data_IF_762760450510
#
_entry.id   IF_762760450510
#
_cell.length_a   1.000
_cell.length_b   1.000
_cell.length_c   1.000
_cell.angle_alpha   90.00
_cell.angle_beta   90.00
_cell.angle_gamma   90.00
#
_symmetry.space_group_name_H-M   'P 1'
#
loop_
_entity.id
_entity.type
_entity.pdbx_description
1 polymer ?
#
# COMPACT_ATOMS: atom_id res chain seq x y z
N UNK A 1 -13.21 -3.38 -9.48
CA UNK A 1 -11.43 -3.05 -9.54
C UNK A 1 -10.98 -4.59 -9.19
N UNK A 2 -9.93 -4.32 -9.45
CA UNK A 2 -9.15 -5.89 -8.84
C UNK A 2 -7.86 -5.38 -8.61
N UNK A 3 -7.32 -5.59 -7.44
CA UNK A 3 -6.21 -4.99 -6.69
C UNK A 3 -5.01 -6.28 -6.38
N UNK A 4 -4.12 -6.68 -6.17
CA UNK A 4 -3.11 -7.35 -5.80
C UNK A 4 -2.58 -6.38 -4.69
N UNK A 5 -2.13 -7.25 -3.50
CA UNK A 5 -2.01 -6.78 -1.92
C UNK A 5 -0.71 -7.62 -1.54
N UNK A 6 0.58 -7.22 -1.55
CA UNK A 6 1.79 -7.78 -0.74
C UNK A 6 1.71 -7.22 0.65
N UNK A 7 1.73 -8.43 1.35
CA UNK A 7 2.42 -8.07 2.79
C UNK A 7 3.75 -8.61 3.26
N UNK A 8 4.71 -7.67 2.84
CA UNK A 8 6.27 -8.34 3.58
C UNK A 8 6.53 -7.85 4.90
N UNK A 9 7.89 -8.57 5.03
CA UNK A 9 8.30 -8.52 6.36
C UNK A 9 8.98 -7.10 6.87
N UNK A 10 7.96 -6.40 7.09
CA UNK A 10 7.95 -5.37 7.94
C UNK A 10 7.55 -4.63 8.89
N UNK A 11 7.51 -4.24 10.15
CA UNK A 11 6.66 -3.83 11.12
C UNK A 11 5.45 -2.73 10.43
N UNK A 12 4.25 -3.20 10.86
CA UNK A 12 3.18 -2.55 10.59
C UNK A 12 2.63 -3.27 9.79
N UNK A 13 1.94 -4.59 9.88
CA UNK A 13 1.42 -5.47 9.23
C UNK A 13 -0.34 -5.00 9.15
N UNK A 14 -0.52 -4.39 10.41
CA UNK A 14 -1.74 -3.74 10.67
C UNK A 14 -2.20 -2.81 9.57
N UNK A 15 -1.61 -2.01 8.77
CA UNK A 15 -1.76 -1.15 7.64
C UNK A 15 -2.55 -1.87 6.48
N UNK A 16 -1.34 -3.15 6.38
CA UNK A 16 -2.33 -4.50 5.46
C UNK A 16 -3.33 -4.91 5.30
N UNK A 17 -3.62 -5.65 6.68
CA UNK A 17 -4.47 -5.81 7.12
C UNK A 17 -5.86 -5.05 6.93
N UNK A 18 -5.94 -4.25 7.15
CA UNK A 18 -6.89 -3.03 7.61
C UNK A 18 -7.37 -2.72 6.30
N UNK A 19 -6.35 -2.36 4.83
CA UNK A 19 -6.07 -2.15 4.06
C UNK A 19 -7.23 -2.97 3.15
N UNK A 20 -7.05 -4.71 3.49
CA UNK A 20 -8.17 -6.00 2.80
C UNK A 20 -9.58 -5.59 3.33
N UNK A 21 -9.45 -5.04 4.53
CA UNK A 21 -11.05 -4.69 5.20
C UNK A 21 -11.58 -3.74 4.29
N UNK A 22 -11.14 -2.40 4.58
CA UNK A 22 -11.15 -1.88 3.60
C UNK A 22 -12.04 -1.79 1.93
N UNK A 23 -10.95 -2.58 1.19
CA UNK A 23 -11.07 -3.21 -0.30
C UNK A 23 -12.07 -3.88 -0.35
N UNK A 24 -12.22 -5.08 0.97
CA UNK A 24 -13.47 -5.95 1.03
C UNK A 24 -14.44 -5.18 0.91
N UNK A 25 -15.13 -4.09 1.75
CA UNK A 25 -15.93 -3.56 2.17
C UNK A 25 -16.30 -2.59 0.86
N UNK A 26 -16.00 -2.16 -0.17
CA UNK A 26 -15.77 -1.92 -0.97
C UNK A 26 -15.96 -2.22 -2.33
N UNK A 27 -16.02 -4.01 -1.91
CA UNK A 27 -16.50 -4.43 -3.28
C UNK A 27 -15.23 -4.81 -3.99
N UNK A 28 -14.04 -4.58 -3.66
CA UNK A 28 -12.84 -4.60 -4.83
C UNK A 28 -12.41 -6.37 -4.53
N UNK A 29 -12.31 -6.94 -5.58
CA UNK A 29 -11.24 -8.10 -5.96
C UNK A 29 -10.07 -7.90 -5.77
N UNK A 30 -9.84 -8.79 -4.72
CA UNK A 30 -8.16 -8.71 -4.28
C UNK A 30 -7.55 -9.56 -4.42
N UNK A 31 -6.14 -9.88 -4.73
CA UNK A 31 -4.94 -10.76 -4.89
C UNK A 31 -4.33 -10.93 -3.78
N UNK A 32 -4.38 -11.32 -2.73
CA UNK A 32 -3.18 -11.45 -1.29
C UNK A 32 -1.97 -12.35 -1.46
N UNK A 33 -0.90 -11.71 -0.97
CA UNK A 33 0.36 -12.45 -0.99
C UNK A 33 1.12 -11.82 0.28
N UNK A 34 1.06 -13.11 1.29
CA UNK A 34 2.03 -12.91 2.55
C UNK A 34 3.42 -13.60 2.59
N UNK A 35 4.14 -12.45 2.87
CA UNK A 35 5.39 -13.73 2.83
C UNK A 35 5.99 -14.37 4.62
N UNK A 36 6.90 -15.58 4.26
CA UNK A 36 6.87 -16.28 5.45
C UNK A 36 7.59 -15.02 6.53
N UNK A 37 8.47 -13.96 6.37
CA UNK A 37 8.26 -13.12 7.37
C UNK A 37 7.36 -11.98 8.08
N UNK A 38 6.54 -12.13 6.90
CA UNK A 38 5.74 -11.20 7.38
C UNK A 38 3.98 -11.66 8.16
N UNK A 39 4.13 -13.67 7.67
CA UNK A 39 3.48 -14.42 8.94
C UNK A 39 3.25 -14.23 10.07
N UNK A 40 4.59 -14.53 10.64
CA UNK A 40 5.54 -14.12 11.81
C UNK A 40 4.89 -12.84 12.66
N UNK A 41 5.23 -11.57 11.54
CA UNK A 41 5.11 -9.96 12.08
C UNK A 41 3.17 -10.30 12.40
N UNK A 42 2.69 -10.31 12.00
CA UNK A 42 1.27 -10.70 12.11
C UNK A 42 1.01 -11.16 13.16
N UNK A 43 1.58 -12.80 13.54
CA UNK A 43 1.09 -13.25 14.58
C UNK A 43 1.86 -12.46 16.27
N UNK A 44 3.03 -11.85 15.70
CA UNK A 44 2.93 -10.14 16.89
C UNK A 44 2.72 -9.42 17.08
N UNK A 45 2.30 -8.73 16.13
CA UNK A 45 1.54 -7.27 16.19
C UNK A 45 0.15 -7.15 16.02
N UNK A 46 -0.26 -8.14 15.77
CA UNK A 46 -1.95 -8.24 15.69
C UNK A 46 -2.44 -9.83 16.75
N UNK A 47 -3.65 -9.29 16.81
CA UNK A 47 -4.68 -10.51 17.50
C UNK A 47 -5.24 -11.33 16.60
N UNK A 48 -4.99 -11.03 15.00
CA UNK A 48 -5.62 -11.94 13.37
C UNK A 48 -4.68 -13.37 13.91
N UNK A 49 -5.27 -14.49 13.40
CA UNK A 49 -4.64 -15.05 12.44
C UNK A 49 -4.74 -15.47 11.42
N UNK A 50 -3.57 -16.09 10.71
CA UNK A 50 -2.87 -16.19 9.10
C UNK A 50 -4.39 -16.18 8.67
N UNK A 51 -4.99 -17.25 8.79
CA UNK A 51 -6.38 -17.70 7.91
C UNK A 51 -7.45 -16.46 7.84
N UNK A 52 -7.70 -15.72 8.54
CA UNK A 52 -8.33 -14.87 8.83
C UNK A 52 -8.01 -13.25 8.37
N UNK A 53 -6.88 -13.39 8.00
CA UNK A 53 -6.19 -11.91 7.37
C UNK A 53 -6.36 -12.83 5.83
N UNK A 54 -6.45 -14.17 5.10
CA UNK A 54 -6.27 -14.47 4.31
C UNK A 54 -7.87 -14.92 3.46
N UNK A 55 -9.31 -14.63 4.49
CA UNK A 55 -10.29 -14.80 4.20
C UNK A 55 -10.81 -13.13 4.15
N UNK A 56 -9.86 -12.66 4.19
CA UNK A 56 -9.83 -10.80 3.69
C UNK A 56 -9.95 -10.59 2.16
N UNK A 57 -9.19 -11.11 1.67
CA UNK A 57 -9.40 -11.39 0.23
C UNK A 57 -9.90 -12.07 -0.55
N UNK A 58 -9.73 -11.75 -1.67
CA UNK A 58 -10.88 -12.78 -2.84
C UNK A 58 -10.05 -14.32 -3.29
N UNK A 59 -8.70 -14.11 -3.08
CA UNK A 59 -7.44 -14.60 -3.49
C UNK A 59 -6.66 -14.70 -2.88
N UNK A 60 -5.75 -15.78 -2.61
CA UNK A 60 -4.76 -16.30 -1.56
C UNK A 60 -3.89 -16.91 -2.45
N UNK A 61 -2.10 -16.95 -2.61
CA UNK A 61 -1.39 -17.12 -2.86
C UNK A 61 -0.35 -17.28 -1.89
N UNK A 62 0.83 -18.58 -1.94
CA UNK A 62 1.94 -18.79 -1.26
C UNK A 62 3.26 -17.52 -2.14
N UNK A 63 3.94 -17.55 -1.50
CA UNK A 63 5.05 -16.44 -1.89
C UNK A 63 5.82 -17.02 -3.35
N UNK A 64 5.88 -18.13 -3.22
CA UNK A 64 6.40 -19.20 -4.71
C UNK A 64 5.80 -19.33 -5.76
N UNK A 65 4.06 -19.14 -5.25
CA UNK A 65 3.63 -19.74 -6.58
C UNK A 65 3.69 -18.92 -7.79
N UNK A 66 4.25 -19.56 -8.72
CA UNK A 66 4.36 -18.45 -9.77
C UNK A 66 3.64 -19.02 -10.78
N UNK A 67 3.03 -20.10 -10.68
CA UNK A 67 1.60 -20.29 -11.39
C UNK A 67 0.11 -19.32 -11.32
N UNK A 68 0.16 -18.54 -9.88
CA UNK A 68 -0.87 -17.89 -10.42
C UNK A 68 -0.76 -16.84 -10.95
N UNK A 69 -2.25 -16.38 -11.67
CA UNK A 69 -2.75 -15.43 -12.80
C UNK A 69 -2.06 -14.31 -12.60
N UNK A 70 -1.28 -13.49 -11.95
CA UNK A 70 -1.01 -12.37 -11.14
C UNK A 70 0.49 -12.69 -11.83
N UNK A 71 0.98 -13.45 -12.38
CA UNK A 71 2.72 -13.54 -12.50
C UNK A 71 2.79 -13.19 -14.09
N UNK A 72 1.81 -13.25 -14.49
CA UNK A 72 1.66 -12.66 -16.08
C UNK A 72 0.97 -11.71 -16.29
N UNK A 73 1.49 -10.59 -17.34
CA UNK A 73 0.89 -9.66 -17.60
C UNK A 73 -0.11 -10.06 -18.61
N UNK A 74 -0.59 -11.16 -19.24
CA UNK A 74 -1.74 -11.12 -19.78
C UNK A 74 -3.33 -11.10 -18.66
N UNK A 75 -2.99 -11.29 -17.43
CA UNK A 75 -4.21 -11.21 -16.70
C UNK A 75 -4.09 -9.54 -16.35
N UNK A 76 -5.39 -9.26 -16.52
CA UNK A 76 -5.42 -8.00 -15.71
C UNK A 76 -5.48 -7.22 -14.44
N UNK A 77 -5.12 -6.48 -13.99
CA UNK A 77 -5.95 -5.97 -12.92
C UNK A 77 -5.25 -4.45 -12.29
N UNK A 78 -6.13 -3.51 -11.73
CA UNK A 78 -5.93 -2.22 -11.65
C UNK A 78 -4.41 -1.37 -11.38
N UNK A 79 -4.30 -2.02 -9.86
CA UNK A 79 -3.00 -1.64 -9.09
C UNK A 79 -2.37 -2.89 -8.29
N UNK A 80 -1.23 -2.42 -8.20
CA UNK A 80 -0.85 -3.25 -6.93
C UNK A 80 0.12 -2.44 -5.74
N UNK A 81 -0.43 -3.27 -4.52
CA UNK A 81 0.35 -2.67 -3.12
C UNK A 81 0.86 -3.76 -2.49
N UNK A 82 2.06 -2.69 -1.99
CA UNK A 82 2.78 -3.78 -1.01
C UNK A 82 3.11 -2.85 0.51
N UNK A 83 1.98 -3.48 1.11
CA UNK A 83 2.37 -2.64 2.62
C UNK A 83 2.21 -3.96 3.70
N UNK A 84 2.89 -3.26 4.89
CA UNK A 84 4.26 -3.03 4.49
C UNK A 84 4.91 -3.81 3.56
N UNK A 85 6.10 -2.74 2.76
CA UNK A 85 7.28 -3.48 2.14
C UNK A 85 8.14 -3.28 2.51
N UNK A 86 9.13 -4.44 3.21
CA UNK A 86 10.33 -4.57 3.56
C UNK A 86 11.19 -4.13 2.90
N UNK A 87 12.37 -3.54 3.29
CA UNK A 87 13.96 -2.91 2.47
C UNK A 87 14.15 -4.21 1.20
N UNK A 88 14.15 -5.22 1.63
CA UNK A 88 14.75 -6.78 1.01
C UNK A 88 13.70 -7.10 0.04
N UNK A 89 11.92 -6.70 0.28
CA UNK A 89 11.32 -6.46 -1.29
C UNK A 89 11.65 -5.46 -2.05
N UNK A 90 11.49 -4.51 -1.31
CA UNK A 90 12.26 -3.07 -1.77
C UNK A 90 13.36 -3.49 -3.18
N UNK A 91 14.47 -3.91 -2.33
CA UNK A 91 15.28 -3.96 -3.14
C UNK A 91 15.02 -4.48 -4.31
N UNK A 92 14.43 -6.17 -4.02
CA UNK A 92 13.59 -7.11 -5.11
C UNK A 92 13.38 -6.20 -6.14
N UNK A 93 12.45 -5.42 -6.11
CA UNK A 93 11.75 -4.95 -6.71
C UNK A 93 12.74 -3.79 -7.36
N UNK A 94 13.04 -2.78 -7.13
CA UNK A 94 14.13 -1.75 -7.28
C UNK A 94 15.29 -2.36 -8.01
N UNK A 95 15.78 -3.74 -8.21
CA UNK A 95 16.47 -4.49 -8.82
C UNK A 95 16.49 -5.95 -10.04
N UNK A 96 14.56 -5.43 -10.47
CA UNK A 96 14.07 -5.84 -11.23
C UNK A 96 14.34 -8.15 -10.90
N UNK A 97 14.23 -8.01 -9.48
CA UNK A 97 14.31 -9.36 -9.13
C UNK A 97 13.15 -10.24 -9.27
N UNK A 98 13.01 -11.30 -9.22
CA UNK A 98 11.82 -11.96 -9.52
C UNK A 98 11.52 -13.19 -9.15
N UNK A 99 12.39 -13.52 -7.69
CA UNK A 99 12.39 -14.52 -6.79
C UNK A 99 11.45 -14.80 -6.18
N UNK A 100 10.01 -14.20 -5.86
CA UNK A 100 9.06 -14.13 -5.03
C UNK A 100 7.99 -13.63 -6.04
N UNK A 101 6.94 -14.03 -5.72
CA UNK A 101 5.63 -13.55 -6.56
C UNK A 101 4.93 -12.40 -6.51
N UNK A 102 5.55 -11.42 -5.08
CA UNK A 102 5.43 -10.00 -4.82
C UNK A 102 6.32 -9.84 -6.07
N UNK A 103 7.67 -9.54 -5.86
CA UNK A 103 8.38 -9.22 -6.42
C UNK A 103 7.93 -9.33 -8.11
N UNK A 104 7.86 -10.65 -8.37
CA UNK A 104 7.29 -11.35 -9.88
C UNK A 104 6.27 -9.94 -10.58
N UNK A 105 5.08 -9.86 -9.41
CA UNK A 105 3.97 -9.13 -9.76
C UNK A 105 4.42 -7.81 -10.16
N UNK A 106 4.97 -7.34 -8.85
CA UNK A 106 5.83 -6.03 -9.09
C UNK A 106 5.92 -5.49 -10.61
N UNK A 107 6.77 -6.37 -11.10
CA UNK A 107 7.33 -6.44 -12.21
C UNK A 107 6.89 -6.57 -13.25
N UNK A 108 6.38 -6.93 -13.51
CA UNK A 108 5.03 -7.06 -14.09
C UNK A 108 4.31 -5.89 -14.30
N UNK A 109 3.18 -5.31 -13.16
CA UNK A 109 3.10 -4.09 -12.98
C UNK A 109 3.63 -3.13 -13.43
N UNK A 110 5.33 -2.81 -13.19
CA UNK A 110 5.89 -1.95 -13.73
C UNK A 110 6.16 -2.07 -15.33
N UNK A 111 6.31 -3.41 -16.03
CA UNK A 111 6.50 -3.51 -17.55
C UNK A 111 4.92 -3.22 -18.43
N UNK A 112 4.15 -3.42 -17.71
CA UNK A 112 2.52 -2.90 -18.32
C UNK A 112 2.12 -1.67 -17.85
N UNK A 113 2.83 -0.90 -16.91
CA UNK A 113 2.66 0.49 -16.98
C UNK A 113 1.63 0.50 -15.86
N UNK A 114 1.47 -0.77 -15.16
CA UNK A 114 0.11 0.00 -14.06
C UNK A 114 1.03 0.28 -12.99
N UNK A 115 -0.25 0.72 -12.24
CA UNK A 115 -0.01 1.47 -10.88
C UNK A 115 0.56 1.00 -9.82
N UNK A 116 2.05 0.70 -9.24
CA UNK A 116 2.61 0.21 -7.90
C UNK A 116 2.71 1.31 -6.86
N UNK A 117 2.44 0.82 -5.47
CA UNK A 117 2.43 1.56 -5.07
C UNK A 117 3.03 0.87 -3.82
N UNK A 118 4.32 1.27 -3.37
CA UNK A 118 4.91 0.38 -2.20
C UNK A 118 4.95 1.65 -0.92
N UNK A 119 5.02 1.17 0.15
CA UNK A 119 4.98 1.69 1.38
C UNK A 119 5.76 0.90 2.19
N UNK A 120 7.16 1.67 2.13
CA UNK A 120 8.29 1.20 2.96
C UNK A 120 8.04 1.41 4.30
N UNK A 121 8.32 0.44 5.09
CA UNK A 121 8.65 1.04 6.81
C UNK A 121 10.11 0.52 6.91
N UNK A 122 10.87 1.05 7.49
CA UNK A 122 12.12 1.52 7.95
C UNK A 122 12.60 2.07 8.72
N UNK A 123 13.26 2.59 10.06
CA UNK A 123 14.30 3.50 10.31
C UNK A 123 15.14 3.16 11.04
N UNK A 124 16.69 3.71 11.55
CA UNK A 124 16.87 4.75 10.17
C UNK A 124 17.00 4.08 8.80
N UNK A 125 17.42 4.79 7.82
CA UNK A 125 17.39 4.30 6.34
C UNK A 125 18.86 4.83 6.04
N UNK A 126 19.46 3.53 5.35
CA UNK A 126 20.76 3.58 5.04
C UNK A 126 20.47 4.06 3.26
N UNK A 127 21.62 4.48 2.90
CA UNK A 127 22.18 5.08 1.78
C UNK A 127 21.49 4.13 0.57
N UNK A 128 21.79 2.59 0.83
CA UNK A 128 21.47 1.93 -0.21
C UNK A 128 20.09 1.71 -0.31
N UNK A 129 19.19 2.08 0.74
CA UNK A 129 17.89 1.84 1.11
C UNK A 129 17.20 2.96 0.74
N UNK A 130 17.62 4.21 0.45
CA UNK A 130 17.29 5.54 -0.20
C UNK A 130 17.24 5.15 -2.08
N UNK A 131 18.63 4.80 -2.63
CA UNK A 131 19.20 4.40 -3.28
C UNK A 131 17.98 3.60 -4.27
N UNK A 132 17.91 1.97 -3.67
CA UNK A 132 16.87 2.03 -4.19
C UNK A 132 15.12 2.22 -4.23
N UNK A 133 15.03 3.08 -3.27
CA UNK A 133 13.56 4.05 -3.56
C UNK A 133 13.77 4.66 -4.82
N UNK A 134 14.67 5.98 -5.12
CA UNK A 134 15.22 5.95 -6.30
C UNK A 134 14.65 5.27 -7.06
N UNK A 135 15.45 4.40 -7.57
CA UNK A 135 15.27 3.16 -8.42
C UNK A 135 14.18 2.90 -8.73
N UNK A 136 13.13 2.42 -7.80
CA UNK A 136 12.14 1.63 -7.74
C UNK A 136 11.01 2.97 -8.05
N UNK A 137 11.10 3.94 -7.90
CA UNK A 137 10.41 5.49 -8.02
C UNK A 137 10.82 5.83 -9.32
N UNK A 138 12.19 5.92 -10.39
CA UNK A 138 12.76 5.70 -11.64
C UNK A 138 11.40 5.24 -12.61
N UNK A 139 11.35 3.80 -11.97
CA UNK A 139 11.04 2.51 -12.70
C UNK A 139 9.25 2.88 -12.94
N UNK A 140 8.78 3.60 -12.20
CA UNK A 140 7.37 3.92 -11.86
C UNK A 140 6.67 4.00 -11.06
N UNK A 141 7.28 3.32 -9.55
CA UNK A 141 6.65 2.94 -9.09
C UNK A 141 6.51 4.54 -8.08
N UNK A 142 5.09 3.97 -7.39
CA UNK A 142 4.55 5.33 -6.32
C UNK A 142 5.45 4.77 -4.78
N UNK A 143 6.62 6.15 -4.24
CA UNK A 143 7.14 5.61 -3.01
C UNK A 143 6.02 6.04 -1.56
N UNK A 144 5.46 5.30 -0.94
CA UNK A 144 4.50 5.92 0.04
C UNK A 144 5.28 5.73 1.44
N UNK A 145 5.95 6.46 2.14
CA UNK A 145 6.65 5.83 3.46
C UNK A 145 5.55 5.49 4.26
N UNK A 146 5.65 4.60 5.01
CA UNK A 146 4.68 4.45 6.29
C UNK A 146 4.67 5.42 7.27
N UNK A 147 4.31 6.57 7.53
CA UNK A 147 4.50 7.81 8.21
C UNK A 147 2.94 8.84 7.94
N UNK A 148 2.65 8.07 8.89
CA UNK A 148 0.93 8.60 8.79
C UNK A 148 1.13 10.34 9.44
N UNK A 149 -0.12 11.25 8.77
CA UNK A 149 -0.32 12.65 8.85
C UNK A 149 -0.68 12.82 10.09
N UNK A 150 -0.82 13.47 11.10
CA UNK A 150 -1.44 14.46 12.17
C UNK A 150 -2.46 15.45 12.42
N UNK A 151 -2.48 16.14 11.06
CA UNK A 151 -3.06 17.04 11.16
C UNK A 151 -4.37 16.71 10.81
N UNK A 152 -5.16 15.81 10.84
CA UNK A 152 -6.20 15.04 11.29
C UNK A 152 -6.73 14.61 12.57
N UNK A 153 -5.57 14.80 13.30
CA UNK A 153 -5.80 14.79 15.08
C UNK A 153 -5.92 13.39 15.23
N UNK A 154 -5.50 11.95 15.12
CA UNK A 154 -5.68 11.03 15.34
C UNK A 154 -5.72 10.81 16.59
N UNK A 155 -7.14 10.20 17.35
CA UNK A 155 -7.29 9.74 18.61
C UNK A 155 -6.64 8.13 18.84
N UNK A 156 -6.43 7.16 18.24
CA UNK A 156 -6.62 6.34 18.22
C UNK A 156 -5.54 5.33 17.64
N UNK A 157 -4.65 4.15 17.21
CA UNK A 157 -3.94 4.16 17.22
C UNK A 157 -4.55 3.08 15.29
N UNK A 158 -6.17 2.66 15.49
CA UNK A 158 -6.82 2.45 14.23
C UNK A 158 -7.40 3.86 13.36
N UNK A 159 -6.98 5.13 14.12
CA UNK A 159 -7.74 5.97 13.42
C UNK A 159 -6.51 6.67 12.50
N UNK A 160 -5.05 6.20 13.28
CA UNK A 160 -3.62 6.81 12.50
C UNK A 160 -3.26 5.48 11.30
N UNK A 161 -3.96 4.52 11.86
CA UNK A 161 -4.12 3.57 10.72
C UNK A 161 -4.68 4.15 9.24
N UNK A 162 -5.33 4.77 9.53
CA UNK A 162 -6.53 5.02 8.68
C UNK A 162 -6.27 6.01 7.61
N UNK A 163 -5.40 6.73 8.44
CA UNK A 163 -4.75 8.01 7.91
C UNK A 163 -3.49 7.28 6.55
N UNK A 164 -2.55 6.41 6.61
CA UNK A 164 -2.39 5.62 5.25
C UNK A 164 -2.85 5.24 4.55
N UNK A 165 -3.22 4.23 5.20
CA UNK A 165 -4.72 3.64 4.30
C UNK A 165 -5.12 4.20 3.24
N UNK A 166 -5.71 5.56 3.92
CA UNK A 166 -6.50 6.27 3.04
C UNK A 166 -5.53 7.10 1.81
N UNK A 167 -4.43 7.20 2.17
CA UNK A 167 -3.48 7.47 1.19
C UNK A 167 -3.50 6.32 0.14
N UNK A 168 -3.41 5.05 0.58
CA UNK A 168 -2.93 3.93 -0.34
C UNK A 168 -4.45 4.03 -1.39
N UNK A 169 -5.59 3.88 -0.79
CA UNK A 169 -6.94 4.04 -1.78
C UNK A 169 -6.93 5.40 -2.32
N UNK A 170 -6.53 6.28 -2.00
CA UNK A 170 -6.66 7.67 -3.21
C UNK A 170 -5.73 7.57 -4.00
N UNK A 171 -4.16 6.68 -3.99
CA UNK A 171 -3.80 6.27 -5.04
C UNK A 171 -3.61 5.05 -6.20
N UNK A 172 -4.77 4.49 -5.65
CA UNK A 172 -5.86 3.37 -6.30
C UNK A 172 -6.57 3.64 -6.52
N UNK A 173 -7.15 5.15 -6.62
CA UNK A 173 -8.22 5.49 -7.00
C UNK A 173 -9.23 4.89 -6.30
N UNK A 174 -9.26 4.48 -5.25
CA UNK A 174 -10.40 3.59 -4.57
C UNK A 174 -10.98 4.94 -3.66
N UNK A 175 -12.43 5.31 -3.82
CA UNK A 175 -12.83 6.28 -3.12
C UNK A 175 -13.14 6.14 -1.30
N UNK A 176 -12.71 6.93 -0.39
CA UNK A 176 -12.53 6.88 0.74
C UNK A 176 -12.86 7.99 1.45
N UNK A 177 -13.08 8.08 2.64
CA UNK A 177 -13.32 8.99 3.62
C UNK A 177 -12.88 8.55 5.43
N UNK A 178 -12.07 7.47 5.09
CA UNK A 178 -11.37 6.79 6.40
C UNK A 178 -10.70 8.19 7.05
N UNK A 179 -10.28 9.33 6.72
CA UNK A 179 -9.39 10.23 6.75
C UNK A 179 -10.20 11.36 6.42
N UNK A 180 -9.61 12.81 7.77
CA UNK A 180 -10.16 14.41 7.55
C UNK A 180 -8.48 14.42 6.37
N UNK A 181 -9.92 15.23 5.45
CA UNK A 181 -8.76 15.64 4.53
C UNK A 181 -8.16 17.52 4.62
N UNK A 182 -7.52 17.37 4.13
CA UNK A 182 -6.74 18.67 4.58
C UNK A 182 -7.57 19.72 3.69
N UNK A 183 -8.66 21.13 3.92
CA UNK A 183 -8.90 21.68 3.34
C UNK A 183 -8.01 22.98 3.39
N UNK A 184 -7.00 23.24 4.02
CA UNK A 184 -6.68 24.27 3.88
C UNK A 184 -7.09 25.34 5.09
N UNK A 185 -6.62 26.53 5.10
CA UNK A 185 -7.31 27.67 5.97
C UNK A 185 -8.36 27.96 5.81
N UNK A 186 -9.77 28.45 6.08
CA UNK A 186 -11.01 28.81 5.66
C UNK A 186 -10.57 30.30 5.61
N UNK A 187 -9.84 31.32 6.23
CA UNK A 187 -9.35 32.52 6.70
C UNK A 187 -8.80 32.80 4.85
N UNK A 188 -8.37 31.78 3.96
CA UNK A 188 -7.80 32.10 2.43
C UNK A 188 -9.11 32.28 1.30
N UNK A 189 -10.21 31.89 2.25
CA UNK A 189 -11.48 32.81 1.22
C UNK A 189 -11.44 34.31 1.11
N UNK A 190 -11.31 35.00 0.34
CA UNK A 190 -11.52 35.72 -0.36
C UNK A 190 -12.81 36.37 -0.35
N UNK A 191 -13.50 36.29 0.66
CA UNK A 191 -14.99 36.78 0.30
C UNK A 191 -15.39 37.77 -0.80
N UNK A 192 -15.80 37.04 -2.10
CA UNK A 192 -15.98 37.73 -2.95
C UNK A 192 -17.48 38.94 -2.86
N UNK A 193 -17.61 39.00 -1.77
CA UNK A 193 -18.89 39.91 -0.90
C UNK A 193 -18.41 41.15 -0.82
N UNK A 194 -16.80 41.23 -0.47
CA UNK A 194 -16.56 42.62 -0.04
C UNK A 194 -15.62 43.59 -1.08
N UNK A 195 -15.77 43.02 -2.31
CA UNK A 195 -16.03 44.17 -3.28
C UNK A 195 -17.27 44.97 -3.68
N UNK A 196 -17.34 45.57 -2.52
CA UNK A 196 -18.25 46.81 -2.91
C UNK A 196 -17.40 48.19 -3.86
N UNK A 197 -17.36 48.19 -4.87
CA UNK A 197 -16.84 49.47 -5.48
C UNK A 197 -17.05 51.05 -4.84
N UNK A 198 -16.74 51.57 -4.18
CA UNK A 198 -16.72 52.85 -3.89
C UNK A 198 -16.87 53.57 -5.34
#
# INVERSE_FOLDING_TARGET
>A
MEIIVGISGASGVQYGVRLLHVLKEKGCRTHLIVTDSARKIIEIETDYLLKEVERLASYFYEPRDFNAPIASGSHLFDAMVVVPCSMGTLSGIACGSSDTLITRSADVCLKEKRRLVLVPRETPLSLVQLRNMVSAAEAGAVILPACPAFYSQPKSMEELVDVLVGRVLDLCDVKNDLSRRWKGNPYNRLDQSDCKVI
#
